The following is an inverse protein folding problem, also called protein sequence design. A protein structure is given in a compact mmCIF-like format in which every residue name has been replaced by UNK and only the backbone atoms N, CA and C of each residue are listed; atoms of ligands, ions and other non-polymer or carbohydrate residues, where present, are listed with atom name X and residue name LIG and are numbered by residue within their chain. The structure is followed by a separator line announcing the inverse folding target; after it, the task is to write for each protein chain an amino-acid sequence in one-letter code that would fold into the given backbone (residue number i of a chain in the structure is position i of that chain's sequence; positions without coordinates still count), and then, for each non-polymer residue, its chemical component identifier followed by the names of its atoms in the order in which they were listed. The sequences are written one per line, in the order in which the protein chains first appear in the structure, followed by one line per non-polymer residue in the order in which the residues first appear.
data_IF_624358290443
#
_entry.id   IF_624358290443
#
_cell.length_a   1.000
_cell.length_b   1.000
_cell.length_c   1.000
_cell.angle_alpha   90.00
_cell.angle_beta   90.00
_cell.angle_gamma   90.00
#
_symmetry.space_group_name_H-M   'P 1'
#
loop_
_entity.id
_entity.type
_entity.pdbx_description
1 polymer ?
#
# COMPACT_ATOMS: atom_id res chain seq x y z
N UNK A 1 36.87 -151.84 96.31
CA UNK A 1 35.86 -150.32 96.24
C UNK A 1 37.63 -150.22 95.42
N UNK A 2 37.47 -149.99 94.16
CA UNK A 2 38.33 -148.84 93.72
C UNK A 2 37.74 -147.76 93.06
N UNK A 3 37.67 -146.32 93.83
CA UNK A 3 37.01 -145.35 92.99
C UNK A 3 37.74 -144.68 92.08
N UNK A 4 37.79 -144.47 91.27
CA UNK A 4 37.91 -143.92 89.48
C UNK A 4 38.39 -142.56 89.74
N UNK A 5 39.50 -142.50 90.35
CA UNK A 5 40.55 -140.83 90.19
C UNK A 5 40.27 -140.01 88.91
N UNK A 6 39.53 -140.57 87.86
CA UNK A 6 39.30 -139.96 86.62
C UNK A 6 37.52 -138.71 86.94
N UNK A 7 37.13 -139.28 87.42
CA UNK A 7 35.58 -138.66 87.30
C UNK A 7 35.93 -137.62 88.32
N UNK A 8 36.14 -137.06 89.49
CA UNK A 8 36.58 -135.42 89.61
C UNK A 8 37.53 -134.42 89.00
N UNK A 9 38.68 -135.40 88.25
CA UNK A 9 39.36 -134.75 86.94
C UNK A 9 38.06 -134.23 86.39
N UNK A 10 37.27 -135.37 85.75
CA UNK A 10 36.32 -135.20 84.63
C UNK A 10 35.35 -133.97 84.86
N UNK A 11 34.93 -133.93 86.31
CA UNK A 11 34.02 -133.03 86.80
C UNK A 11 34.54 -131.38 86.60
N UNK A 12 35.74 -131.59 87.50
CA UNK A 12 36.87 -130.13 87.42
C UNK A 12 36.54 -129.31 86.13
N UNK A 13 37.40 -130.32 84.68
CA UNK A 13 37.11 -130.24 83.54
C UNK A 13 35.73 -129.63 83.27
N UNK A 14 34.90 -130.37 83.39
CA UNK A 14 33.12 -129.99 83.31
C UNK A 14 33.12 -128.32 83.99
N UNK A 15 33.36 -128.21 84.87
CA UNK A 15 32.95 -127.30 85.67
C UNK A 15 33.83 -126.21 85.13
N UNK A 16 35.28 -125.83 84.64
CA UNK A 16 36.00 -124.54 83.67
C UNK A 16 35.43 -124.63 82.66
N UNK A 17 35.01 -125.68 82.05
CA UNK A 17 34.72 -125.54 80.65
C UNK A 17 33.22 -125.13 80.79
N UNK A 18 32.46 -125.04 82.01
CA UNK A 18 31.29 -124.47 81.92
C UNK A 18 31.41 -122.66 82.31
N UNK A 19 32.24 -122.52 82.96
CA UNK A 19 32.61 -120.70 83.66
C UNK A 19 33.41 -120.31 82.15
N UNK A 20 33.88 -120.79 81.54
CA UNK A 20 34.36 -120.62 80.17
C UNK A 20 33.65 -120.22 79.40
N UNK A 21 32.54 -121.29 79.06
CA UNK A 21 31.45 -120.85 78.57
C UNK A 21 30.63 -120.00 78.73
N UNK A 22 30.65 -119.58 79.78
CA UNK A 22 29.73 -117.97 80.73
C UNK A 22 30.57 -116.83 80.86
N UNK A 23 31.86 -117.05 80.51
CA UNK A 23 32.64 -116.15 79.82
C UNK A 23 32.69 -115.31 78.39
N UNK A 24 32.47 -116.50 77.90
CA UNK A 24 32.64 -116.37 76.20
C UNK A 24 31.11 -115.91 76.02
N UNK A 25 29.89 -116.44 76.56
CA UNK A 25 28.30 -115.91 76.26
C UNK A 25 28.73 -114.52 76.79
N UNK A 26 29.33 -114.23 77.69
CA UNK A 26 29.14 -112.75 78.22
C UNK A 26 29.72 -112.01 77.46
N UNK A 27 30.80 -112.60 77.03
CA UNK A 27 32.04 -111.70 75.45
C UNK A 27 31.07 -111.57 74.52
N UNK A 28 30.39 -112.71 73.78
CA UNK A 28 29.58 -112.51 72.74
C UNK A 28 28.80 -111.22 73.01
N UNK A 29 28.07 -111.29 74.04
CA UNK A 29 26.86 -110.49 74.70
C UNK A 29 27.07 -108.98 74.36
N UNK A 30 28.67 -108.57 75.09
CA UNK A 30 29.18 -107.42 75.10
C UNK A 30 29.67 -106.81 73.29
N UNK A 31 29.93 -107.92 72.68
CA UNK A 31 30.41 -107.55 71.36
C UNK A 31 29.25 -107.41 70.73
N UNK A 32 28.07 -108.17 70.97
CA UNK A 32 26.86 -107.81 70.07
C UNK A 32 26.39 -106.55 70.58
N UNK A 33 26.33 -106.07 71.81
CA UNK A 33 25.81 -104.59 72.33
C UNK A 33 26.62 -103.51 71.52
N UNK A 34 28.29 -103.83 71.18
CA UNK A 34 29.23 -102.94 70.98
C UNK A 34 28.57 -102.88 69.21
N UNK A 35 28.43 -103.75 68.49
CA UNK A 35 27.63 -103.85 67.44
C UNK A 35 26.48 -103.17 67.38
N UNK A 36 26.10 -103.21 67.63
CA UNK A 36 24.56 -102.67 67.58
C UNK A 36 24.80 -100.86 67.91
N UNK A 37 25.68 -100.78 68.81
CA UNK A 37 26.03 -99.42 69.04
C UNK A 37 26.80 -98.26 67.78
N UNK A 38 27.47 -99.35 67.42
CA UNK A 38 28.66 -98.79 66.43
C UNK A 38 27.35 -98.84 65.06
N UNK A 39 26.44 -99.86 64.97
CA UNK A 39 25.25 -99.38 63.36
C UNK A 39 24.25 -98.28 63.89
N UNK A 40 24.33 -98.20 65.19
CA UNK A 40 23.45 -97.09 65.22
C UNK A 40 24.06 -95.44 65.44
N UNK A 41 25.63 -95.57 65.81
CA UNK A 41 26.20 -94.87 65.23
C UNK A 41 26.71 -93.98 63.94
N UNK A 42 26.68 -95.21 63.18
CA UNK A 42 26.70 -95.34 61.58
C UNK A 42 25.84 -95.26 60.65
N UNK A 43 24.24 -95.48 61.46
CA UNK A 43 23.16 -94.59 61.07
C UNK A 43 22.49 -93.66 61.42
N UNK A 44 23.20 -92.82 62.43
CA UNK A 44 22.91 -91.55 62.55
C UNK A 44 23.95 -90.80 61.97
N UNK A 45 25.04 -90.96 61.80
CA UNK A 45 25.84 -90.39 60.59
C UNK A 45 25.24 -90.19 59.64
N UNK A 46 24.81 -91.23 59.26
CA UNK A 46 24.46 -91.73 57.54
C UNK A 46 23.20 -90.20 57.73
N UNK A 47 22.45 -90.34 58.56
CA UNK A 47 20.95 -89.31 58.69
C UNK A 47 21.26 -87.82 58.95
N UNK A 48 22.27 -87.87 59.73
CA UNK A 48 23.27 -86.27 59.67
C UNK A 48 23.92 -86.00 58.72
N UNK A 49 24.81 -86.77 57.76
CA UNK A 49 25.48 -86.75 56.30
C UNK A 49 24.33 -86.23 55.55
N UNK A 50 23.06 -86.91 55.20
CA UNK A 50 21.92 -86.79 54.53
C UNK A 50 21.14 -85.15 54.47
N UNK A 51 21.30 -84.96 55.75
CA UNK A 51 20.59 -83.35 56.40
C UNK A 51 21.25 -82.23 55.86
N UNK A 52 22.90 -82.74 56.21
CA UNK A 52 23.95 -81.54 55.73
C UNK A 52 23.82 -81.14 53.99
N UNK A 53 23.43 -82.56 53.27
CA UNK A 53 23.52 -82.44 52.32
C UNK A 53 22.42 -81.70 51.47
N UNK A 54 21.44 -81.88 51.75
CA UNK A 54 19.60 -81.18 51.60
C UNK A 54 19.64 -79.96 51.89
N UNK A 55 20.50 -79.54 53.33
CA UNK A 55 21.33 -77.63 53.90
C UNK A 55 21.78 -77.64 52.49
N UNK A 56 23.30 -78.04 52.36
CA UNK A 56 23.83 -78.02 51.03
C UNK A 56 23.40 -77.57 49.92
N UNK A 57 22.18 -78.27 49.64
CA UNK A 57 21.37 -78.55 48.03
C UNK A 57 20.80 -76.79 48.22
N UNK A 58 20.23 -76.65 49.46
CA UNK A 58 19.06 -75.52 49.29
C UNK A 58 19.65 -74.71 49.24
N UNK A 59 21.10 -74.30 49.74
CA UNK A 59 22.01 -73.28 49.85
C UNK A 59 22.45 -72.86 48.76
N UNK A 60 23.03 -74.16 47.70
CA UNK A 60 23.28 -74.07 46.69
C UNK A 60 22.06 -73.09 45.25
N UNK A 61 20.73 -73.77 45.46
CA UNK A 61 20.17 -73.16 45.07
C UNK A 61 19.40 -71.72 45.05
N UNK A 62 19.47 -71.68 46.43
CA UNK A 62 19.59 -70.27 46.68
C UNK A 62 21.14 -68.88 46.02
N UNK A 63 21.91 -69.68 46.07
CA UNK A 63 23.29 -68.78 45.72
C UNK A 63 22.62 -68.84 43.76
N UNK A 64 22.29 -69.95 43.46
CA UNK A 64 22.00 -69.48 41.34
C UNK A 64 20.93 -68.53 41.96
N UNK A 65 19.75 -68.43 42.44
CA UNK A 65 18.79 -67.84 42.23
C UNK A 65 19.44 -66.13 42.37
N UNK A 66 20.61 -65.98 43.66
CA UNK A 66 21.71 -65.01 43.74
C UNK A 66 22.25 -64.56 42.76
N UNK A 67 22.87 -65.11 42.38
CA UNK A 67 23.92 -65.08 41.06
C UNK A 67 23.09 -64.71 39.98
N UNK A 68 21.55 -64.99 39.56
CA UNK A 68 20.88 -64.99 38.24
C UNK A 68 20.36 -63.47 38.63
N UNK A 69 19.92 -62.97 39.78
CA UNK A 69 19.77 -61.94 40.17
C UNK A 69 20.31 -60.68 39.96
N UNK A 70 21.90 -61.05 40.53
CA UNK A 70 23.12 -60.07 40.66
C UNK A 70 23.24 -59.51 39.22
N UNK A 71 23.27 -60.78 38.07
CA UNK A 71 23.19 -60.77 36.72
C UNK A 71 22.46 -59.65 36.31
N UNK A 72 20.89 -59.82 36.25
CA UNK A 72 19.75 -59.05 35.56
C UNK A 72 20.39 -57.21 36.80
N UNK A 73 21.02 -57.33 37.74
CA UNK A 73 21.20 -56.21 38.41
C UNK A 73 22.29 -55.23 38.03
N UNK A 74 23.25 -56.20 37.28
CA UNK A 74 24.38 -55.63 36.80
C UNK A 74 24.09 -55.43 35.64
N UNK A 75 23.33 -55.82 34.53
CA UNK A 75 23.05 -55.19 33.44
C UNK A 75 21.67 -53.81 33.42
N UNK A 76 20.95 -53.91 34.46
CA UNK A 76 20.09 -52.70 34.48
C UNK A 76 21.05 -51.45 35.02
N UNK A 77 22.01 -51.79 36.24
CA UNK A 77 23.03 -50.66 36.50
C UNK A 77 23.58 -50.64 34.95
N UNK A 78 23.90 -51.30 33.93
CA UNK A 78 25.02 -50.50 32.52
C UNK A 78 23.78 -49.93 31.86
N UNK A 79 22.81 -49.99 31.45
CA UNK A 79 22.03 -49.78 31.00
C UNK A 79 21.39 -47.83 31.37
N UNK A 80 21.53 -47.84 33.07
CA UNK A 80 21.57 -46.80 33.70
C UNK A 80 22.91 -46.02 33.49
N UNK A 81 24.02 -46.81 33.98
CA UNK A 81 25.16 -45.88 33.10
C UNK A 81 25.02 -45.29 31.85
N UNK A 82 24.40 -46.02 30.99
CA UNK A 82 24.53 -44.95 29.23
C UNK A 82 23.29 -44.35 29.37
N UNK A 83 22.10 -44.34 30.03
CA UNK A 83 21.41 -43.77 30.17
C UNK A 83 21.76 -41.98 31.01
N UNK A 84 22.99 -42.56 32.09
CA UNK A 84 23.10 -41.20 32.11
C UNK A 84 24.15 -40.26 31.34
N UNK A 85 25.19 -41.29 31.30
CA UNK A 85 26.08 -40.39 29.93
C UNK A 85 25.21 -39.86 29.16
N UNK A 86 24.10 -40.20 28.11
CA UNK A 86 23.58 -39.70 27.37
C UNK A 86 22.64 -38.34 27.98
N UNK A 87 22.00 -38.59 29.33
CA UNK A 87 21.37 -36.99 30.11
C UNK A 87 22.52 -36.47 29.81
N UNK A 88 23.62 -36.77 30.42
CA UNK A 88 25.10 -35.90 30.41
C UNK A 88 25.58 -35.01 29.29
N UNK A 89 25.56 -35.58 28.30
CA UNK A 89 25.31 -35.04 26.80
C UNK A 89 24.98 -34.24 26.60
N UNK A 90 23.43 -34.16 26.93
CA UNK A 90 22.39 -33.62 26.27
C UNK A 90 22.39 -32.32 27.00
N UNK A 91 22.54 -32.71 28.64
CA UNK A 91 23.13 -31.21 29.32
C UNK A 91 23.73 -30.32 28.97
N UNK A 92 24.98 -31.12 28.45
CA UNK A 92 26.18 -30.13 28.09
C UNK A 92 25.75 -28.99 26.66
N UNK A 93 24.70 -29.55 26.00
CA UNK A 93 24.04 -29.02 24.78
C UNK A 93 23.69 -28.26 25.03
N UNK A 94 22.42 -28.08 25.78
CA UNK A 94 21.73 -27.60 26.25
C UNK A 94 22.42 -26.33 27.01
N UNK A 95 23.40 -26.82 28.13
CA UNK A 95 23.91 -25.51 28.37
C UNK A 95 24.57 -24.32 27.90
N UNK A 96 24.89 -24.99 26.06
CA UNK A 96 25.95 -23.92 25.10
C UNK A 96 24.37 -23.48 24.53
N UNK A 97 23.80 -24.17 24.18
CA UNK A 97 22.64 -23.22 23.20
C UNK A 97 21.99 -22.09 23.92
N UNK A 98 22.02 -22.43 25.58
CA UNK A 98 21.72 -21.20 26.59
C UNK A 98 22.80 -20.22 26.62
N UNK A 99 23.88 -20.37 26.61
CA UNK A 99 24.92 -19.10 26.47
C UNK A 99 24.73 -18.79 25.16
N UNK A 100 24.57 -18.88 23.65
CA UNK A 100 24.51 -18.16 22.48
C UNK A 100 23.38 -17.64 23.25
N UNK A 101 22.29 -17.89 23.41
CA UNK A 101 21.09 -17.35 23.23
C UNK A 101 21.05 -15.76 24.61
N UNK A 102 21.68 -16.48 25.44
CA UNK A 102 22.65 -14.68 26.29
C UNK A 102 23.04 -14.32 25.46
N UNK A 103 24.30 -14.61 24.99
CA UNK A 103 24.80 -13.74 23.93
C UNK A 103 24.00 -12.89 23.72
N UNK A 104 23.17 -13.34 22.60
CA UNK A 104 21.99 -12.62 21.44
C UNK A 104 21.18 -11.67 22.67
N UNK A 105 20.62 -11.93 23.38
CA UNK A 105 19.53 -11.28 24.25
C UNK A 105 20.45 -9.98 24.77
N UNK A 106 21.79 -10.45 25.01
CA UNK A 106 22.78 -9.00 25.76
C UNK A 106 23.42 -8.19 24.00
N UNK A 107 23.19 -8.44 23.13
CA UNK A 107 23.54 -7.67 21.79
C UNK A 107 22.48 -7.16 21.66
N UNK A 108 20.74 -7.70 21.86
CA UNK A 108 19.79 -6.78 21.46
C UNK A 108 19.77 -6.12 22.73
N UNK A 109 19.88 -6.25 23.92
CA UNK A 109 19.92 -5.31 24.89
C UNK A 109 20.39 -3.82 24.87
N UNK A 110 21.81 -3.95 24.13
CA UNK A 110 22.89 -3.20 23.63
C UNK A 110 22.24 -2.07 22.68
N UNK A 111 22.02 -2.93 21.47
CA UNK A 111 21.39 -2.22 20.02
C UNK A 111 20.05 -1.24 20.51
N UNK A 112 19.19 -1.77 21.41
CA UNK A 112 17.85 -1.06 22.00
C UNK A 112 18.38 0.10 22.53
N UNK A 113 19.38 0.38 23.27
CA UNK A 113 19.74 1.33 24.11
C UNK A 113 20.55 2.27 23.62
N UNK A 114 20.97 1.81 22.30
CA UNK A 114 21.81 2.61 21.31
C UNK A 114 20.40 3.50 20.58
N UNK A 115 19.62 2.73 20.10
CA UNK A 115 18.27 2.90 19.90
C UNK A 115 17.48 4.11 20.47
N UNK A 116 17.40 4.04 21.79
CA UNK A 116 16.88 4.96 22.95
C UNK A 116 17.75 6.17 22.96
N UNK A 117 18.95 5.57 22.90
CA UNK A 117 19.91 7.37 23.03
C UNK A 117 19.95 8.08 21.76
N UNK A 118 19.72 7.43 20.81
CA UNK A 118 19.66 8.51 19.10
C UNK A 118 18.43 8.77 19.12
N UNK A 119 17.09 8.42 19.96
CA UNK A 119 16.26 8.90 20.14
C UNK A 119 15.69 9.92 20.73
N UNK A 120 16.74 9.72 22.05
CA UNK A 120 16.55 11.30 22.50
C UNK A 120 17.26 12.07 22.35
N UNK A 121 18.48 11.95 21.45
CA UNK A 121 19.13 12.62 21.04
C UNK A 121 18.50 13.69 19.83
N UNK A 122 17.83 13.11 18.99
CA UNK A 122 16.52 13.52 18.16
C UNK A 122 15.39 13.94 18.71
N UNK A 123 15.12 13.92 20.05
CA UNK A 123 13.64 14.63 21.11
C UNK A 123 14.97 15.74 21.19
N UNK A 124 15.81 15.75 21.83
CA UNK A 124 16.53 17.10 21.91
C UNK A 124 16.86 18.19 20.87
N UNK A 125 17.45 17.27 20.03
CA UNK A 125 17.70 18.11 18.30
C UNK A 125 16.51 18.93 18.26
N UNK A 126 15.00 18.11 18.29
CA UNK A 126 13.77 18.55 17.71
C UNK A 126 13.48 20.12 18.92
N UNK A 127 13.92 20.14 19.91
CA UNK A 127 13.63 20.15 21.52
C UNK A 127 14.30 21.56 21.06
N UNK A 128 15.65 21.70 20.95
CA UNK A 128 16.88 23.10 20.27
C UNK A 128 16.75 23.58 19.22
N UNK A 129 16.06 22.47 18.05
CA UNK A 129 15.51 23.23 16.90
C UNK A 129 14.12 24.16 17.23
N UNK A 130 13.38 24.05 18.24
CA UNK A 130 12.07 24.52 18.34
C UNK A 130 12.42 25.78 19.12
N UNK A 131 13.70 25.75 20.20
CA UNK A 131 14.10 26.45 20.98
C UNK A 131 14.57 27.43 20.01
N UNK A 132 16.08 27.20 18.95
CA UNK A 132 16.66 28.08 18.11
C UNK A 132 15.66 28.27 17.61
N UNK A 133 14.53 28.01 16.87
CA UNK A 133 12.88 29.17 16.31
C UNK A 133 12.63 30.05 17.32
N UNK A 134 12.26 29.57 18.52
CA UNK A 134 12.21 30.55 19.63
C UNK A 134 12.99 31.79 19.83
N UNK A 135 14.27 31.19 19.67
CA UNK A 135 15.50 32.16 20.33
C UNK A 135 15.93 33.00 18.79
N UNK A 136 15.65 32.38 17.58
CA UNK A 136 15.59 33.30 16.43
C UNK A 136 14.91 34.43 16.67
N UNK A 137 13.31 34.00 17.21
CA UNK A 137 12.52 34.98 17.51
C UNK A 137 12.92 35.72 18.74
N UNK A 138 13.74 35.51 19.35
CA UNK A 138 14.20 36.46 20.97
C UNK A 138 15.70 36.49 20.98
N UNK A 139 16.27 36.42 20.26
CA UNK A 139 17.85 36.73 19.87
C UNK A 139 18.47 38.09 19.15
N UNK A 140 17.09 37.91 17.71
CA UNK A 140 15.91 39.27 18.12
C UNK A 140 16.30 40.37 18.95
N UNK A 141 16.64 39.63 20.28
CA UNK A 141 15.96 40.57 21.42
C UNK A 141 17.00 40.69 22.40
N UNK A 142 18.34 40.70 22.49
CA UNK A 142 18.93 41.27 23.57
C UNK A 142 20.49 41.68 23.26
N UNK A 143 21.39 41.22 22.42
CA UNK A 143 22.48 42.08 21.78
C UNK A 143 22.00 42.98 20.47
N UNK A 144 21.27 42.79 19.97
CA UNK A 144 19.85 43.37 19.24
C UNK A 144 19.25 44.07 20.40
N UNK A 145 18.89 43.72 20.98
CA UNK A 145 17.95 44.36 21.77
C UNK A 145 18.98 45.21 22.69
N UNK A 146 19.76 45.53 23.03
CA UNK A 146 20.86 47.21 23.22
C UNK A 146 21.00 48.12 21.97
N UNK A 147 20.75 47.48 20.55
CA UNK A 147 20.92 47.59 19.41
C UNK A 147 19.36 48.22 18.89
N UNK A 148 18.68 47.35 18.63
CA UNK A 148 17.42 47.71 18.83
C UNK A 148 16.80 48.33 19.60
N UNK A 149 16.98 48.82 20.42
CA UNK A 149 16.52 49.34 21.67
C UNK A 149 16.80 51.02 21.02
N UNK A 150 18.33 51.09 20.89
CA UNK A 150 18.50 52.41 20.28
C UNK A 150 18.02 52.65 18.76
N UNK A 151 17.88 51.30 18.03
CA UNK A 151 17.23 51.55 16.55
C UNK A 151 15.65 51.45 16.84
N UNK A 152 14.96 50.98 18.40
CA UNK A 152 13.53 51.47 18.48
C UNK A 152 13.72 53.00 19.03
N UNK A 153 14.42 53.19 19.44
CA UNK A 153 14.36 54.70 20.41
C UNK A 153 14.12 55.54 19.00
N UNK A 154 15.39 55.39 18.00
CA UNK A 154 15.59 55.97 16.88
C UNK A 154 14.47 55.84 16.21
N UNK A 155 13.58 54.45 15.75
CA UNK A 155 12.48 53.72 15.05
C UNK A 155 11.35 54.35 15.61
N UNK A 156 11.51 54.83 16.96
CA UNK A 156 10.26 54.84 17.69
C UNK A 156 9.72 56.76 17.26
N UNK A 157 11.55 57.61 17.64
CA UNK A 157 11.62 59.16 16.96
C UNK A 157 11.04 59.10 15.50
N UNK A 158 11.50 58.18 14.41
CA UNK A 158 11.32 58.17 13.48
C UNK A 158 9.67 58.09 12.81
N UNK A 159 8.93 56.75 13.97
CA UNK A 159 7.59 56.23 14.11
C UNK A 159 7.07 57.80 13.87
N UNK A 160 7.06 58.49 15.52
CA UNK A 160 6.65 59.93 15.89
C UNK A 160 6.65 61.07 14.62
N UNK A 161 7.97 60.74 13.81
CA UNK A 161 8.14 61.78 12.97
C UNK A 161 6.90 61.61 11.39
N UNK A 162 7.36 60.25 11.33
CA UNK A 162 6.38 59.39 10.08
C UNK A 162 4.46 59.59 10.21
N UNK A 163 4.34 59.34 12.12
CA UNK A 163 2.75 59.40 12.41
C UNK A 163 2.52 60.87 12.53
N UNK A 164 3.42 62.30 13.04
CA UNK A 164 2.86 63.05 12.81
C UNK A 164 2.83 63.66 10.87
N UNK A 165 3.79 63.19 10.47
CA UNK A 165 3.69 62.97 9.08
C UNK A 165 2.99 62.12 8.37
N UNK A 166 2.50 61.10 8.85
CA UNK A 166 0.94 60.34 8.45
C UNK A 166 -0.24 61.30 8.97
N UNK A 167 -0.22 62.18 10.30
CA UNK A 167 -1.34 62.53 10.72
C UNK A 167 -1.68 63.62 9.47
N UNK A 168 -0.72 64.07 9.47
CA UNK A 168 -0.59 65.60 8.00
C UNK A 168 -1.47 65.27 6.99
N UNK A 169 -0.35 63.64 6.53
CA UNK A 169 -1.15 63.35 5.20
C UNK A 169 -2.07 62.23 5.18
N UNK A 170 -2.43 62.19 6.63
CA UNK A 170 -4.37 61.38 6.64
C UNK A 170 -5.41 62.10 6.48
N UNK A 171 -4.74 63.67 7.42
CA UNK A 171 -5.34 65.09 7.34
C UNK A 171 -5.70 65.53 5.93
N UNK A 172 -4.57 65.26 5.45
CA UNK A 172 -4.69 65.69 3.61
C UNK A 172 -5.43 64.54 2.86
N UNK A 173 -4.75 63.17 3.27
CA UNK A 173 -5.70 62.04 2.42
C UNK A 173 -7.30 62.00 3.10
N UNK A 174 -7.59 62.61 4.12
CA UNK A 174 -8.72 62.78 4.70
C UNK A 174 -9.89 63.67 4.10
N UNK A 175 -9.19 64.83 3.61
CA UNK A 175 -9.21 65.94 2.49
C UNK A 175 -9.51 65.97 1.11
N UNK A 176 -8.63 65.11 1.12
CA UNK A 176 -8.15 64.13 -0.41
C UNK A 176 -9.65 62.90 -0.46
N UNK A 177 -9.63 62.52 0.29
CA UNK A 177 -11.05 61.91 0.49
C UNK A 177 -12.42 62.00 0.52
N UNK A 178 -12.65 63.52 1.19
CA UNK A 178 -13.89 63.99 0.92
C UNK A 178 -13.76 65.06 -0.14
N UNK A 179 -13.10 65.18 -0.98
CA UNK A 179 -12.80 65.70 -2.07
C UNK A 179 -12.97 64.36 -3.45
N UNK A 180 -12.24 63.20 -2.96
CA UNK A 180 -12.27 62.04 -3.82
C UNK A 180 -14.24 61.95 -3.25
N UNK A 181 -14.52 62.04 -2.27
CA UNK A 181 -16.18 61.23 -1.83
C UNK A 181 -17.22 62.08 -2.88
N UNK A 182 -16.80 63.96 -3.23
CA UNK A 182 -17.47 64.76 -3.94
C UNK A 182 -17.02 64.09 -5.52
N UNK A 183 -15.89 63.88 -5.78
CA UNK A 183 -15.64 63.48 -7.12
C UNK A 183 -16.04 62.13 -7.39
N UNK A 184 -16.06 61.02 -6.70
CA UNK A 184 -16.84 59.68 -6.22
C UNK A 184 -18.45 59.76 -6.45
N UNK A 185 -19.38 60.83 -5.80
CA UNK A 185 -20.21 60.93 -6.20
C UNK A 185 -20.41 61.02 -7.97
N UNK A 186 -19.75 62.71 -7.78
CA UNK A 186 -19.89 62.37 -9.55
C UNK A 186 -19.43 61.65 -10.13
N UNK A 187 -18.23 60.72 -10.04
CA UNK A 187 -18.27 59.40 -10.34
C UNK A 187 -19.25 58.33 -10.69
N UNK A 188 -20.27 58.11 -9.44
CA UNK A 188 -21.33 57.12 -9.15
C UNK A 188 -22.18 57.53 -10.29
N UNK A 189 -22.35 59.36 -9.92
CA UNK A 189 -23.32 59.17 -11.21
C UNK A 189 -23.06 59.47 -13.00
N UNK A 190 -22.03 59.43 -12.76
CA UNK A 190 -21.14 59.30 -14.69
C UNK A 190 -20.73 57.56 -14.08
N UNK A 191 -20.94 56.88 -13.72
CA UNK A 191 -20.31 55.31 -13.72
C UNK A 191 -21.95 54.63 -13.43
N UNK A 192 -23.05 54.98 -12.94
CA UNK A 192 -24.57 54.51 -13.35
C UNK A 192 -24.45 55.14 -14.91
N UNK A 193 -24.03 56.14 -15.46
CA UNK A 193 -24.26 56.56 -16.90
C UNK A 193 -22.90 55.97 -17.95
N UNK A 194 -22.62 55.19 -17.41
CA UNK A 194 -20.99 54.40 -17.92
C UNK A 194 -21.18 53.12 -18.04
N UNK A 195 -22.40 52.59 -16.76
CA UNK A 195 -22.41 51.26 -16.63
C UNK A 195 -23.96 51.27 -17.67
N UNK A 196 -24.95 52.12 -17.38
CA UNK A 196 -25.96 52.13 -18.80
C UNK A 196 -25.32 52.46 -20.05
N UNK A 197 -23.89 53.01 -20.61
CA UNK A 197 -23.53 53.04 -21.26
C UNK A 197 -22.87 51.77 -21.96
N UNK A 198 -22.23 51.20 -21.18
CA UNK A 198 -21.55 49.61 -21.12
C UNK A 198 -22.48 48.57 -21.63
N UNK A 199 -24.15 49.09 -20.71
CA UNK A 199 -24.70 47.69 -21.08
C UNK A 199 -25.91 48.60 -22.32
N UNK A 200 -26.31 49.22 -22.70
CA UNK A 200 -26.29 50.00 -23.93
C UNK A 200 -25.09 49.82 -25.16
N UNK A 201 -24.00 49.41 -24.87
CA UNK A 201 -22.92 49.17 -25.50
C UNK A 201 -22.58 47.67 -25.96
N UNK A 202 -23.17 46.92 -24.88
CA UNK A 202 -23.00 45.30 -24.99
C UNK A 202 -24.39 45.00 -26.16
N UNK A 203 -25.74 46.13 -25.32
CA UNK A 203 -26.80 45.33 -26.26
C UNK A 203 -26.75 46.17 -27.50
N UNK A 204 -25.66 46.78 -27.82
CA UNK A 204 -25.75 47.69 -29.13
C UNK A 204 -24.71 46.88 -29.81
N UNK A 205 -23.48 45.82 -29.50
CA UNK A 205 -22.43 45.59 -30.20
C UNK A 205 -22.42 44.22 -29.96
N UNK A 206 -23.00 43.41 -31.38
CA UNK A 206 -22.85 42.41 -31.38
C UNK A 206 -21.43 41.60 -31.48
N UNK A 207 -21.04 41.06 -30.16
CA UNK A 207 -19.70 40.61 -29.69
C UNK A 207 -20.31 39.19 -28.68
N UNK A 208 -19.75 38.21 -29.74
CA UNK A 208 -20.02 36.81 -29.43
C UNK A 208 -18.56 36.14 -28.76
N UNK A 209 -18.72 35.43 -28.00
CA UNK A 209 -17.44 35.14 -27.28
C UNK A 209 -18.22 33.44 -26.73
N UNK A 210 -16.90 32.54 -26.85
CA UNK A 210 -16.96 31.14 -26.20
C UNK A 210 -17.06 31.19 -24.86
N UNK A 211 -18.05 29.73 -24.00
CA UNK A 211 -18.64 29.86 -22.92
C UNK A 211 -18.30 28.75 -22.51
N UNK A 212 -17.90 27.49 -23.69
CA UNK A 212 -17.79 26.30 -23.22
C UNK A 212 -19.35 25.37 -23.59
N UNK A 213 -20.27 25.98 -23.58
CA UNK A 213 -21.80 25.46 -23.73
C UNK A 213 -22.16 25.56 -25.30
N UNK A 214 -21.43 25.37 -25.89
CA UNK A 214 -21.29 25.90 -27.71
C UNK A 214 -23.00 25.08 -28.23
N UNK A 215 -22.45 23.95 -28.05
CA UNK A 215 -23.84 22.86 -28.79
C UNK A 215 -24.85 22.60 -27.69
N UNK A 216 -25.33 23.61 -26.73
CA UNK A 216 -26.59 23.27 -26.02
C UNK A 216 -27.64 24.68 -26.00
N UNK A 217 -28.93 24.40 -25.25
CA UNK A 217 -29.83 25.29 -25.98
C UNK A 217 -29.75 26.77 -25.05
N UNK A 218 -28.20 27.23 -24.23
CA UNK A 218 -27.47 28.72 -24.04
C UNK A 218 -26.88 28.83 -24.74
N UNK A 219 -26.35 28.74 -25.63
CA UNK A 219 -25.55 29.16 -26.84
C UNK A 219 -25.02 30.48 -26.62
N UNK A 220 -23.91 31.29 -26.91
CA UNK A 220 -23.53 32.37 -27.18
C UNK A 220 -22.66 33.04 -28.09
N UNK A 221 -23.17 32.05 -29.15
CA UNK A 221 -22.48 32.15 -30.41
C UNK A 221 -23.44 32.96 -31.79
N UNK A 222 -22.90 32.97 -33.04
CA UNK A 222 -23.54 34.03 -33.78
C UNK A 222 -24.64 32.78 -34.42
N UNK A 223 -24.06 31.97 -34.84
CA UNK A 223 -25.15 30.85 -35.83
C UNK A 223 -26.27 30.88 -34.98
N UNK A 224 -25.59 30.66 -33.23
CA UNK A 224 -27.13 30.21 -32.48
C UNK A 224 -28.23 31.87 -32.43
N UNK A 225 -27.54 32.97 -32.71
CA UNK A 225 -28.05 34.12 -32.85
C UNK A 225 -29.08 34.56 -33.92
N UNK A 226 -28.22 34.16 -34.71
CA UNK A 226 -28.69 34.39 -36.39
C UNK A 226 -29.68 33.42 -36.67
N UNK A 227 -29.87 31.90 -36.00
CA UNK A 227 -31.20 31.38 -36.30
C UNK A 227 -32.32 31.74 -35.99
N UNK A 228 -32.53 32.86 -34.57
CA UNK A 228 -33.65 33.28 -33.96
C UNK A 228 -34.03 34.81 -34.81
N UNK A 229 -33.22 35.34 -35.42
CA UNK A 229 -33.44 36.44 -36.19
C UNK A 229 -33.92 35.67 -37.62
N UNK A 230 -35.83 36.22 -37.96
CA UNK A 230 -36.04 35.75 -39.22
C UNK A 230 -35.37 36.11 -40.45
N UNK A 231 -34.54 37.77 -40.53
CA UNK A 231 -34.39 38.25 -41.63
C UNK A 231 -33.20 37.47 -41.68
N UNK A 232 -32.26 36.87 -41.08
CA UNK A 232 -31.10 36.32 -41.49
C UNK A 232 -31.60 35.00 -41.91
N UNK A 233 -31.11 35.01 -43.50
CA UNK A 233 -30.87 33.81 -44.28
C UNK A 233 -29.95 32.79 -44.53
N UNK A 234 -29.21 32.51 -43.05
CA UNK A 234 -28.46 31.21 -42.64
C UNK A 234 -28.44 30.04 -43.52
N UNK A 235 -27.70 29.97 -44.21
CA UNK A 235 -27.47 28.87 -44.88
C UNK A 235 -26.31 28.09 -44.87
N UNK A 236 -26.40 26.74 -45.02
CA UNK A 236 -25.80 25.54 -44.61
C UNK A 236 -25.20 24.90 -46.21
N UNK A 237 -24.46 24.84 -46.75
CA UNK A 237 -24.08 24.08 -47.75
C UNK A 237 -22.57 22.89 -47.76
N UNK A 238 -22.39 21.61 -48.39
CA UNK A 238 -21.48 21.28 -48.46
C UNK A 238 -20.74 21.10 -49.44
N UNK A 239 -19.71 20.13 -50.23
CA UNK A 239 -19.05 19.75 -51.49
C UNK A 239 -19.78 18.67 -52.03
N UNK A 240 -20.17 18.00 -51.12
CA UNK A 240 -20.89 16.75 -51.95
C UNK A 240 -21.78 16.00 -50.75
N UNK A 241 -22.78 15.54 -51.23
CA UNK A 241 -24.11 14.52 -50.33
C UNK A 241 -22.70 13.29 -49.76
N UNK A 242 -23.62 13.60 -49.01
CA UNK A 242 -23.25 12.25 -47.25
C UNK A 242 -24.40 11.72 -46.42
N UNK A 243 -23.89 11.24 -45.23
CA UNK A 243 -25.06 10.90 -44.97
C UNK A 243 -25.87 11.86 -44.18
N UNK A 244 -27.10 12.69 -43.75
CA UNK A 244 -27.60 13.40 -43.09
C UNK A 244 -27.79 14.79 -43.95
N UNK A 245 -28.13 15.73 -43.51
CA UNK A 245 -28.41 17.10 -44.82
C UNK A 245 -27.74 18.12 -44.07
N UNK A 246 -27.52 19.20 -44.83
CA UNK A 246 -26.23 20.07 -44.57
C UNK A 246 -26.82 21.16 -43.95
N UNK A 247 -28.27 21.14 -43.65
CA UNK A 247 -28.34 21.68 -42.37
C UNK A 247 -28.21 21.39 -40.86
N UNK A 248 -28.00 20.10 -41.20
CA UNK A 248 -27.19 19.67 -39.09
C UNK A 248 -26.86 20.23 -38.49
N UNK A 249 -25.86 20.88 -39.27
CA UNK A 249 -24.57 21.19 -38.72
C UNK A 249 -24.99 22.87 -37.90
N UNK A 250 -25.92 23.13 -38.35
CA UNK A 250 -26.51 24.22 -38.12
C UNK A 250 -27.44 24.10 -36.37
N UNK A 251 -27.68 22.96 -35.89
CA UNK A 251 -28.42 22.54 -35.06
C UNK A 251 -27.73 22.24 -33.86
N UNK A 252 -27.93 22.96 -32.57
CA UNK A 252 -27.54 22.95 -31.14
C UNK A 252 -27.74 22.28 -30.27
N UNK A 253 -28.92 21.49 -30.60
CA UNK A 253 -29.64 20.72 -29.52
C UNK A 253 -28.98 19.22 -29.97
N UNK A 254 -29.81 19.00 -31.03
CA UNK A 254 -29.87 17.77 -31.45
C UNK A 254 -28.53 17.20 -32.27
N UNK A 255 -27.59 16.54 -31.74
CA UNK A 255 -26.53 15.69 -32.82
C UNK A 255 -27.08 14.53 -33.84
N UNK A 256 -26.48 14.93 -35.09
CA UNK A 256 -27.41 13.92 -36.21
C UNK A 256 -25.89 13.43 -36.89
N UNK A 257 -26.19 12.17 -37.22
CA UNK A 257 -24.88 11.82 -38.41
C UNK A 257 -24.90 12.51 -39.71
N UNK A 258 -23.85 13.21 -40.10
CA UNK A 258 -24.01 14.46 -40.86
C UNK A 258 -22.53 14.18 -41.55
N UNK A 259 -22.70 13.93 -42.79
CA UNK A 259 -20.94 14.14 -43.51
C UNK A 259 -21.22 14.47 -44.82
N UNK A 260 -19.94 14.20 -45.63
CA UNK A 260 -19.81 14.89 -47.19
C UNK A 260 -19.99 13.21 -47.52
N UNK A 261 -19.74 12.81 -49.10
CA UNK A 261 -18.61 11.88 -49.76
C UNK A 261 -17.40 11.65 -48.76
N UNK A 262 -16.93 10.88 -49.41
CA UNK A 262 -15.54 10.42 -49.10
C UNK A 262 -14.68 10.68 -50.27
N UNK A 263 -14.48 12.12 -50.65
CA UNK A 263 -13.80 12.78 -51.80
C UNK A 263 -12.46 13.75 -51.35
N UNK A 264 -11.43 13.64 -51.79
CA UNK A 264 -10.61 14.86 -51.54
C UNK A 264 -11.18 16.12 -51.79
N UNK A 265 -10.64 16.95 -51.02
CA UNK A 265 -11.07 18.15 -50.96
C UNK A 265 -12.48 19.03 -50.05
N UNK A 266 -13.38 17.91 -49.71
CA UNK A 266 -14.41 18.20 -48.84
C UNK A 266 -14.86 18.93 -48.50
N UNK A 267 -15.52 20.21 -47.89
CA UNK A 267 -15.87 20.97 -47.75
C UNK A 267 -16.80 21.19 -46.68
N UNK A 268 -17.45 21.18 -46.25
CA UNK A 268 -18.57 22.39 -45.37
C UNK A 268 -18.61 24.05 -45.47
N UNK A 269 -19.49 24.87 -45.28
CA UNK A 269 -19.96 26.38 -46.20
C UNK A 269 -21.15 26.83 -45.41
N UNK A 270 -21.07 28.12 -44.19
CA UNK A 270 -21.88 28.64 -44.02
C UNK A 270 -22.18 30.28 -44.32
N UNK A 271 -23.35 30.58 -44.60
CA UNK A 271 -23.34 31.69 -45.39
C UNK A 271 -24.31 32.21 -44.07
N UNK A 272 -23.67 33.72 -43.73
CA UNK A 272 -24.60 34.20 -42.55
C UNK A 272 -25.87 34.84 -43.13
N UNK A 273 -25.51 34.77 -44.55
CA UNK A 273 -26.92 36.12 -45.18
C UNK A 273 -26.15 37.67 -45.49
N UNK A 274 -27.22 38.33 -46.35
CA UNK A 274 -26.64 39.13 -47.08
C UNK A 274 -26.25 40.68 -46.27
N UNK A 275 -26.93 40.11 -45.07
CA UNK A 275 -27.02 41.56 -44.31
C UNK A 275 -25.82 41.24 -42.98
N UNK A 276 -25.21 39.85 -43.31
CA UNK A 276 -24.07 39.58 -41.36
C UNK A 276 -22.61 39.67 -42.42
N UNK A 277 -21.77 39.94 -41.32
CA UNK A 277 -20.33 39.86 -41.89
C UNK A 277 -19.78 39.35 -40.82
N UNK A 278 -19.15 38.69 -40.12
CA UNK A 278 -18.01 38.30 -39.04
C UNK A 278 -16.53 38.86 -39.05
N UNK A 279 -15.98 39.63 -38.06
CA UNK A 279 -14.88 39.57 -37.48
C UNK A 279 -14.80 38.52 -36.27
N UNK A 280 -14.14 37.17 -37.31
CA UNK A 280 -13.90 36.14 -36.12
C UNK A 280 -13.12 36.18 -35.58
N UNK A 281 -12.91 35.36 -33.96
CA UNK A 281 -11.92 35.42 -33.05
C UNK A 281 -11.48 33.51 -32.79
N UNK A 282 -13.00 32.84 -32.89
CA UNK A 282 -12.99 31.50 -32.39
C UNK A 282 -13.96 30.98 -33.42
N UNK A 283 -13.84 29.57 -33.56
CA UNK A 283 -15.01 28.44 -34.00
C UNK A 283 -14.90 27.35 -33.02
N UNK A 284 -15.78 26.80 -33.05
CA UNK A 284 -16.11 25.65 -32.57
C UNK A 284 -16.91 24.47 -33.45
N UNK A 285 -16.65 23.15 -33.53
CA UNK A 285 -16.61 22.00 -34.29
C UNK A 285 -17.65 21.28 -33.02
N UNK A 286 -18.82 20.79 -34.09
CA UNK A 286 -19.16 19.08 -32.97
C UNK A 286 -19.18 18.16 -34.09
N UNK A 287 -18.48 16.97 -33.83
CA UNK A 287 -17.96 15.63 -34.96
C UNK A 287 -19.57 15.10 -35.36
N UNK A 288 -19.46 14.85 -36.59
CA UNK A 288 -20.87 14.20 -37.03
C UNK A 288 -20.91 12.39 -36.90
N UNK A 289 -19.95 11.66 -36.37
CA UNK A 289 -20.60 10.48 -35.59
C UNK A 289 -20.07 10.35 -35.06
N UNK A 290 -21.06 9.16 -34.21
CA UNK A 290 -21.63 8.74 -32.89
C UNK A 290 -20.41 8.48 -31.80
N UNK A 291 -19.46 7.42 -31.99
CA UNK A 291 -18.26 6.86 -32.31
C UNK A 291 -17.12 7.53 -32.07
N UNK A 292 -16.92 8.84 -33.36
CA UNK A 292 -15.30 9.63 -33.33
C UNK A 292 -15.11 9.01 -34.53
N UNK A 293 -15.81 7.95 -35.01
CA UNK A 293 -15.13 7.50 -36.62
C UNK A 293 -14.72 8.18 -37.01
N UNK A 294 -14.06 8.43 -38.47
CA UNK A 294 -13.73 9.71 -39.26
C UNK A 294 -13.52 10.70 -38.99
N UNK A 295 -13.14 10.98 -37.39
CA UNK A 295 -12.81 12.35 -36.89
C UNK A 295 -11.92 13.27 -38.37
N UNK A 296 -12.32 14.28 -38.41
CA UNK A 296 -11.98 15.59 -38.78
C UNK A 296 -10.33 15.89 -38.11
N UNK A 297 -9.00 15.75 -39.00
CA UNK A 297 -7.88 16.02 -38.34
C UNK A 297 -7.12 17.18 -39.00
N UNK A 298 -7.04 16.78 -40.47
CA UNK A 298 -6.55 17.89 -41.18
C UNK A 298 -7.60 18.81 -41.52
N UNK A 299 -7.41 20.11 -41.27
CA UNK A 299 -8.58 21.18 -42.43
C UNK A 299 -7.88 22.30 -41.97
N UNK A 300 -8.33 23.47 -42.62
CA UNK A 300 -8.60 24.85 -42.78
C UNK A 300 -9.76 25.49 -43.01
N UNK A 301 -9.21 26.56 -41.60
CA UNK A 301 -10.76 27.42 -41.91
C UNK A 301 -10.56 28.44 -42.79
N UNK A 302 -11.49 28.59 -43.83
CA UNK A 302 -11.40 29.95 -44.76
C UNK A 302 -12.94 31.17 -44.52
N UNK A 303 -12.32 32.13 -44.93
CA UNK A 303 -13.65 33.16 -45.22
C UNK A 303 -13.51 33.79 -46.18
N UNK A 304 -14.79 34.37 -46.63
CA UNK A 304 -15.02 34.57 -47.91
C UNK A 304 -16.20 35.67 -48.00
N UNK A 305 -16.19 36.97 -48.69
CA UNK A 305 -17.35 37.54 -49.23
C UNK A 305 -18.51 37.69 -49.96
N UNK A 306 -17.96 36.33 -50.81
CA UNK A 306 -18.90 36.39 -51.79
C UNK A 306 -19.27 34.46 -52.57
N UNK A 307 -18.74 34.20 -51.50
CA UNK A 307 -18.39 32.33 -51.48
C UNK A 307 -17.42 31.93 -52.57
N UNK A 308 -17.05 32.74 -53.84
CA UNK A 308 -16.18 32.15 -54.60
C UNK A 308 -14.62 32.42 -54.17
N UNK A 309 -14.00 33.65 -53.37
CA UNK A 309 -12.72 33.79 -53.09
C UNK A 309 -12.59 34.02 -51.82
N UNK A 310 -11.58 32.64 -51.62
CA UNK A 310 -11.25 32.37 -50.20
C UNK A 310 -10.52 32.44 -49.41
N UNK A 311 -9.72 33.05 -48.47
CA UNK A 311 -9.20 33.71 -47.80
C UNK A 311 -9.07 32.48 -46.67
N UNK A 312 -7.77 32.48 -46.42
CA UNK A 312 -7.08 31.36 -45.20
C UNK A 312 -7.13 32.32 -43.65
N UNK A 313 -7.84 31.45 -43.03
CA UNK A 313 -8.21 32.14 -41.49
C UNK A 313 -7.08 31.27 -40.10
N UNK A 314 -5.47 31.86 -40.04
CA UNK A 314 -4.85 30.66 -39.37
C UNK A 314 -5.85 30.43 -38.07
N UNK A 315 -5.78 29.02 -37.88
CA UNK A 315 -6.41 28.55 -36.46
C UNK A 315 -4.71 28.57 -35.97
N UNK A 316 -4.87 28.67 -34.65
CA UNK A 316 -4.34 29.03 -33.50
C UNK A 316 -4.28 27.44 -33.08
N UNK A 317 -3.31 26.82 -33.52
CA UNK A 317 -2.88 25.18 -32.61
C UNK A 317 -2.16 25.40 -31.38
N UNK A 318 -2.31 24.78 -30.50
CA UNK A 318 -1.43 24.56 -28.77
C UNK A 318 -1.65 23.42 -28.91
N UNK A 319 -0.17 22.77 -28.59
CA UNK A 319 0.61 21.62 -28.83
C UNK A 319 -0.23 20.91 -28.15
N UNK A 320 -0.47 21.16 -26.35
CA UNK A 320 -1.00 20.92 -25.26
C UNK A 320 -2.52 20.13 -25.21
N UNK A 321 -3.36 20.16 -26.12
CA UNK A 321 -4.23 19.99 -25.99
C UNK A 321 -5.13 19.34 -27.23
N UNK A 322 -5.79 17.79 -27.11
CA UNK A 322 -6.56 17.22 -28.09
C UNK A 322 -7.47 17.80 -29.27
N UNK A 323 -7.64 17.91 -30.16
CA UNK A 323 -7.74 18.83 -31.44
C UNK A 323 -9.64 18.61 -31.00
N UNK A 324 -9.96 17.39 -30.58
CA UNK A 324 -11.37 17.13 -29.78
C UNK A 324 -10.99 16.85 -28.77
N UNK A 325 -11.79 17.20 -27.89
CA UNK A 325 -12.34 16.80 -26.21
C UNK A 325 -13.15 17.42 -25.56
N UNK A 326 -13.99 16.41 -25.13
CA UNK A 326 -15.10 15.82 -24.55
C UNK A 326 -15.37 14.47 -24.40
N UNK A 327 -16.63 14.17 -23.40
CA UNK A 327 -16.65 13.01 -23.30
C UNK A 327 -17.99 12.62 -24.62
N UNK A 328 -17.88 11.31 -25.07
CA UNK A 328 -18.40 10.86 -26.03
C UNK A 328 -19.64 10.87 -26.17
N UNK A 329 -20.97 10.97 -26.39
CA UNK A 329 -21.12 10.60 -27.97
C UNK A 329 -20.57 12.06 -28.81
N UNK A 330 -20.04 12.63 -29.87
CA UNK A 330 -20.22 13.25 -30.67
C UNK A 330 -19.08 14.19 -29.67
N UNK A 331 -17.75 14.38 -30.00
CA UNK A 331 -16.43 15.46 -29.67
C UNK A 331 -17.05 16.53 -30.05
N UNK A 332 -16.51 17.16 -29.11
CA UNK A 332 -16.30 18.99 -29.95
C UNK A 332 -15.56 19.41 -29.70
N UNK A 333 -14.98 20.42 -30.20
CA UNK A 333 -13.75 21.73 -30.45
C UNK A 333 -13.91 22.68 -30.47
N UNK A 334 -13.51 23.27 -29.62
CA UNK A 334 -12.75 25.21 -30.01
C UNK A 334 -11.47 25.80 -30.11
N UNK A 335 -11.26 26.39 -31.08
CA UNK A 335 -10.45 26.82 -31.67
C UNK A 335 -10.22 28.42 -31.54
N UNK A 336 -9.06 29.14 -31.32
CA UNK A 336 -8.91 30.77 -31.22
C UNK A 336 -8.34 30.52 -32.81
N UNK A 337 -8.20 31.72 -33.34
CA UNK A 337 -7.66 32.21 -34.70
C UNK A 337 -6.71 33.44 -34.57
N UNK A 338 -6.68 33.41 -35.66
CA UNK A 338 -5.16 34.88 -35.41
C UNK A 338 -5.83 36.15 -35.33
N UNK A 339 -5.49 37.11 -35.02
CA UNK A 339 -6.10 38.43 -35.14
C UNK A 339 -6.32 38.91 -36.64
N UNK A 340 -7.03 38.62 -37.68
CA UNK A 340 -7.77 39.12 -38.71
C UNK A 340 -8.47 40.24 -38.34
N UNK A 341 -8.24 41.29 -39.45
CA UNK A 341 -9.23 42.43 -39.15
C UNK A 341 -10.53 42.60 -40.18
N UNK A 342 -10.72 41.51 -41.27
CA UNK A 342 -11.81 40.88 -42.31
C UNK A 342 -12.74 40.25 -41.82
N UNK A 343 -13.88 41.09 -42.02
CA UNK A 343 -15.05 40.66 -41.89
C UNK A 343 -15.69 40.24 -42.83
N UNK A 344 -16.13 38.71 -42.43
CA UNK A 344 -16.69 37.62 -43.75
C UNK A 344 -18.11 37.21 -44.11
N UNK A 345 -18.79 37.07 -44.96
CA UNK A 345 -19.96 36.33 -44.91
C UNK A 345 -20.12 35.32 -44.53
N UNK A 346 -19.45 34.40 -45.49
CA UNK A 346 -19.01 33.12 -45.47
C UNK A 346 -18.17 32.55 -44.89
N UNK A 347 -18.22 31.39 -44.14
CA UNK A 347 -17.26 30.53 -43.82
C UNK A 347 -16.93 29.11 -43.81
N UNK A 348 -15.87 28.57 -44.39
CA UNK A 348 -16.07 27.03 -44.57
C UNK A 348 -14.78 26.12 -43.99
N UNK A 349 -15.00 25.22 -43.61
CA UNK A 349 -14.02 24.15 -43.04
C UNK A 349 -13.57 23.16 -44.50
N UNK A 350 -12.01 23.15 -45.02
CA UNK A 350 -11.35 22.85 -45.93
C UNK A 350 -10.85 21.48 -45.35
N UNK A 351 -11.47 20.29 -45.90
CA UNK A 351 -9.80 19.36 -45.55
C UNK A 351 -9.26 19.32 -45.84
N UNK A 352 -8.10 19.15 -45.41
CA UNK A 352 -6.32 19.49 -46.23
C UNK A 352 -5.88 18.27 -45.83
N UNK A 353 -6.27 16.77 -45.12
CA UNK A 353 -5.64 15.81 -45.03
C UNK A 353 -6.54 14.48 -45.04
N UNK A 354 -6.21 13.16 -44.97
CA UNK A 354 -7.06 12.34 -44.49
C UNK A 354 -7.90 12.31 -42.93
N UNK A 355 -8.67 12.45 -42.58
CA UNK A 355 -9.36 11.95 -41.36
C UNK A 355 -8.75 11.23 -40.71
N UNK A 356 -9.26 10.89 -39.17
CA UNK A 356 -8.33 9.94 -38.59
C UNK A 356 -8.85 8.32 -38.49
N UNK A 357 -9.50 7.60 -39.96
CA UNK A 357 -9.86 6.68 -40.43
C UNK A 357 -8.27 6.61 -42.36
N UNK A 358 -8.12 7.90 -42.19
CA UNK A 358 -7.01 7.98 -43.52
C UNK A 358 -8.23 8.05 -44.57
N UNK A 359 -9.02 8.65 -44.56
CA UNK A 359 -10.18 8.77 -45.88
C UNK A 359 -10.42 10.21 -45.55
N UNK A 360 -10.58 10.66 -47.09
CA UNK A 360 -11.27 11.69 -46.91
C UNK A 360 -12.77 11.91 -47.07
N UNK A 361 -13.57 12.77 -46.56
CA UNK A 361 -15.11 13.41 -46.29
C UNK A 361 -14.59 14.04 -44.83
N UNK A 362 -15.56 15.09 -44.42
CA UNK A 362 -15.70 15.83 -43.40
C UNK A 362 -17.24 15.22 -42.75
N UNK A 363 -16.89 14.58 -41.42
CA UNK A 363 -18.47 14.61 -40.28
C UNK A 363 -19.30 15.50 -39.61
N UNK A 364 -19.50 16.06 -39.90
CA UNK A 364 -19.80 17.37 -38.61
C UNK A 364 -21.53 17.61 -38.50
N UNK A 365 -21.63 17.29 -37.30
CA UNK A 365 -23.31 17.24 -36.54
C UNK A 365 -23.53 18.77 -35.81
N UNK A 366 -22.65 19.88 -35.88
CA UNK A 366 -22.77 20.95 -35.23
C UNK A 366 -21.28 21.75 -35.84
N UNK A 367 -21.27 23.78 -35.96
CA UNK A 367 -20.63 24.34 -35.68
C UNK A 367 -21.29 25.68 -35.42
N UNK A 368 -20.51 26.62 -35.30
CA UNK A 368 -20.74 28.16 -34.05
C UNK A 368 -19.16 28.62 -34.11
N UNK A 369 -19.86 29.81 -34.30
CA UNK A 369 -18.75 31.43 -34.66
C UNK A 369 -18.90 31.93 -33.60
N UNK A 370 -17.46 32.95 -33.42
CA UNK A 370 -17.43 33.90 -32.30
C UNK A 370 -16.55 35.18 -32.86
N UNK A 371 -17.33 36.18 -32.39
CA UNK A 371 -16.24 37.27 -32.80
C UNK A 371 -17.27 38.64 -32.95
N UNK A 372 -17.10 39.34 -33.74
CA UNK A 372 -18.01 40.70 -34.02
C UNK A 372 -18.88 40.39 -34.96
N UNK A 373 -20.00 40.44 -34.92
CA UNK A 373 -20.64 40.36 -35.77
C UNK A 373 -21.27 41.72 -35.91
N UNK A 374 -21.01 42.24 -37.90
CA UNK A 374 -21.42 43.47 -38.45
C UNK A 374 -22.70 43.03 -39.03
N UNK A 375 -23.81 44.01 -39.04
CA UNK A 375 -25.34 43.42 -39.39
C UNK A 375 -25.45 44.93 -40.32
N UNK A 376 -25.33 45.05 -41.43
CA UNK A 376 -25.27 45.90 -42.43
C UNK A 376 -26.80 46.20 -43.10
#
# INVERSE_FOLDING_TARGET
MHRCLRCPNLEKELNDLKTERVTFKNKISQLEGMRVEDEKEKEKNRKDTKRKDEIIREKITKIADLESTNKIQLEEIEDLKKTMENIKTKKRDLVEEKKKLEKQIGELKAKNEELKLKLQVQIEKQAQKKELRLKLQVQTDLEELNQLKTQNDVLSSQMEELNEKLKSSESECKRLQEELKKCQMMREEATSLFYLFIYLFFLLSDIFLPTGNEFTGNCSGVIYFLKRDASAKLRASRSSDGPGEASDILNHEKSAISGTAESANSWWSIDLGLSHRLVIKHYSLRQGKRDGESALTDWELEGSHDGENWEKIKTIYNEEDPQFAAPPPFYTGTWSVEKGIAAFRFFRILQTGGNSSGKYGIYLSGIELFGVLLST
#
